data_IF_948678270314
#
_entry.id   IF_948678270314
#
_cell.length_a   1.000
_cell.length_b   1.000
_cell.length_c   1.000
_cell.angle_alpha   90.00
_cell.angle_beta   90.00
_cell.angle_gamma   90.00
#
_symmetry.space_group_name_H-M   'P 1'
#
loop_
_entity.id
_entity.type
_entity.pdbx_description
1 polymer ?
#
# COMPACT_ATOMS: atom_id res chain seq x y z
N UNK A 1 5.20 34.49 29.91
CA UNK A 1 5.50 34.47 31.54
C UNK A 1 6.34 32.90 31.47
N UNK A 2 6.08 31.45 31.50
CA UNK A 2 6.35 30.33 31.01
C UNK A 2 7.77 30.50 30.12
N UNK A 3 7.98 30.83 28.96
CA UNK A 3 8.88 30.74 28.09
C UNK A 3 9.83 32.45 28.64
N UNK A 4 10.18 33.21 29.33
CA UNK A 4 10.71 34.05 30.12
C UNK A 4 11.46 32.81 31.28
N UNK A 5 10.63 32.49 31.81
CA UNK A 5 11.58 32.00 33.58
C UNK A 5 11.94 30.63 33.05
N UNK A 6 11.83 30.01 31.62
CA UNK A 6 12.70 29.05 30.92
C UNK A 6 13.52 29.22 30.10
N UNK A 7 13.51 30.03 29.89
CA UNK A 7 14.80 30.85 28.60
C UNK A 7 15.61 31.80 28.74
N UNK A 8 14.64 32.81 29.51
CA UNK A 8 15.73 34.29 29.79
C UNK A 8 16.19 34.24 31.09
N UNK A 9 15.24 33.75 32.34
CA UNK A 9 15.99 33.56 33.53
C UNK A 9 16.39 32.27 33.69
N UNK A 10 16.03 31.27 33.39
CA UNK A 10 16.68 29.79 33.69
C UNK A 10 16.49 29.38 34.73
N UNK A 11 15.36 30.00 35.54
CA UNK A 11 15.00 29.46 36.26
C UNK A 11 14.28 28.12 36.67
N UNK A 12 13.42 27.87 35.70
CA UNK A 12 12.50 26.60 35.58
C UNK A 12 12.98 25.85 34.61
N UNK A 13 13.67 24.60 35.17
CA UNK A 13 14.01 23.34 34.06
C UNK A 13 12.58 22.80 33.31
N UNK A 14 13.31 22.23 31.85
CA UNK A 14 12.33 22.18 31.04
C UNK A 14 10.99 21.47 31.65
N UNK A 15 11.81 20.36 32.12
CA UNK A 15 10.63 19.12 33.23
C UNK A 15 9.51 20.08 33.95
N UNK A 16 9.94 20.59 34.60
CA UNK A 16 9.13 21.81 35.16
C UNK A 16 8.26 22.62 34.64
N UNK A 17 8.48 23.07 33.77
CA UNK A 17 7.94 24.26 32.48
C UNK A 17 6.48 23.35 32.34
N UNK A 18 7.49 22.15 31.50
CA UNK A 18 6.26 20.77 30.62
C UNK A 18 5.17 20.57 31.85
N UNK A 19 5.56 20.18 33.26
CA UNK A 19 4.88 19.88 34.36
C UNK A 19 3.59 21.04 34.55
N UNK A 20 4.13 22.53 34.61
CA UNK A 20 3.51 23.64 34.78
C UNK A 20 2.28 23.67 33.70
N UNK A 21 2.29 22.88 33.09
CA UNK A 21 2.11 23.13 31.01
C UNK A 21 0.58 22.56 31.64
N UNK A 22 1.25 21.04 31.99
CA UNK A 22 0.55 20.06 31.82
C UNK A 22 -0.74 20.52 33.48
N UNK A 23 -0.50 20.97 34.17
CA UNK A 23 -1.08 21.31 35.39
C UNK A 23 -2.34 22.15 34.80
N UNK A 24 -1.87 23.35 34.41
CA UNK A 24 -2.85 24.53 33.59
C UNK A 24 -4.11 23.94 32.29
N UNK A 25 -3.57 22.68 31.94
CA UNK A 25 -4.12 21.83 31.04
C UNK A 25 -5.05 21.35 31.70
N UNK A 26 -5.10 20.17 32.58
CA UNK A 26 -5.80 19.87 33.23
C UNK A 26 -6.63 20.20 34.59
N UNK A 27 -6.39 21.36 34.71
CA UNK A 27 -7.61 22.27 35.45
C UNK A 27 -7.97 23.35 34.56
N UNK A 28 -7.93 23.42 33.32
CA UNK A 28 -8.92 24.09 31.99
C UNK A 28 -10.17 22.98 31.74
N UNK A 29 -9.15 21.64 31.64
CA UNK A 29 -10.20 20.78 31.49
C UNK A 29 -11.28 20.29 32.53
N UNK A 30 -10.62 20.52 33.92
CA UNK A 30 -11.73 20.37 34.92
C UNK A 30 -12.91 21.32 34.99
N UNK A 31 -12.49 22.76 34.42
CA UNK A 31 -13.51 23.83 34.94
C UNK A 31 -14.31 23.53 34.14
N UNK A 32 -13.93 22.90 32.31
CA UNK A 32 -14.78 23.01 31.33
C UNK A 32 -15.81 21.82 31.34
N UNK A 33 -15.29 20.48 32.51
CA UNK A 33 -16.07 19.46 32.44
C UNK A 33 -17.46 19.49 32.70
N UNK A 34 -17.73 20.31 33.83
CA UNK A 34 -19.36 20.47 34.10
C UNK A 34 -20.30 21.26 33.39
N UNK A 35 -19.22 22.47 32.29
CA UNK A 35 -19.90 23.46 31.62
C UNK A 35 -19.52 22.61 30.24
N UNK A 36 -20.33 23.14 29.14
CA UNK A 36 -20.15 23.06 27.98
C UNK A 36 -19.40 24.40 27.62
N UNK A 37 -18.51 24.86 28.39
CA UNK A 37 -17.61 25.78 27.53
C UNK A 37 -16.86 25.32 27.05
N UNK A 38 -17.13 24.69 25.68
CA UNK A 38 -16.37 25.17 24.10
C UNK A 38 -15.35 25.84 23.55
N UNK A 39 -15.37 27.58 23.94
CA UNK A 39 -14.73 28.31 23.62
C UNK A 39 -12.99 28.62 24.88
N UNK A 40 -13.22 27.97 26.09
CA UNK A 40 -12.21 27.67 27.12
C UNK A 40 -11.55 26.76 26.36
N UNK A 41 -11.92 25.76 26.43
CA UNK A 41 -11.25 24.46 25.96
C UNK A 41 -10.38 24.71 24.09
N UNK A 42 -11.16 25.19 23.60
CA UNK A 42 -10.28 25.79 22.02
C UNK A 42 -9.03 26.51 22.96
N UNK A 43 -9.33 27.30 23.47
CA UNK A 43 -8.41 28.44 23.64
C UNK A 43 -7.38 27.82 24.69
N UNK A 44 -7.34 26.77 25.57
CA UNK A 44 -6.49 26.01 26.08
C UNK A 44 -5.97 25.15 25.17
N UNK A 45 -6.63 24.41 24.46
CA UNK A 45 -6.00 23.26 23.73
C UNK A 45 -4.65 23.52 22.83
N UNK A 46 -5.36 24.99 22.22
CA UNK A 46 -4.30 25.43 21.04
C UNK A 46 -3.03 26.43 21.77
N UNK A 47 -3.54 27.01 22.98
CA UNK A 47 -2.19 27.33 23.68
C UNK A 47 -1.59 26.66 23.94
N UNK A 48 -1.52 25.03 24.82
CA UNK A 48 -0.74 24.18 25.20
C UNK A 48 -0.26 23.88 24.21
N UNK A 49 -0.98 23.40 22.96
CA UNK A 49 -0.28 22.81 21.58
C UNK A 49 0.90 23.86 21.48
N UNK A 50 0.94 25.30 20.65
CA UNK A 50 1.36 25.94 20.45
C UNK A 50 2.74 26.00 21.18
N UNK A 51 2.43 26.38 22.45
CA UNK A 51 3.67 26.83 23.65
C UNK A 51 4.65 25.77 23.79
N UNK A 52 4.05 24.37 23.71
CA UNK A 52 4.93 23.06 24.11
C UNK A 52 5.37 23.03 22.61
N UNK A 53 5.12 22.88 21.52
CA UNK A 53 5.59 22.84 20.34
C UNK A 53 7.15 24.16 20.04
N UNK A 54 7.04 25.20 20.64
CA UNK A 54 7.66 26.37 21.06
C UNK A 54 8.81 26.33 22.22
N UNK A 55 8.28 25.79 22.87
CA UNK A 55 9.61 25.22 23.99
C UNK A 55 10.03 23.70 23.76
N UNK A 56 9.34 22.77 23.22
CA UNK A 56 10.30 22.02 22.56
C UNK A 56 11.20 21.97 22.15
N UNK A 57 11.18 23.01 21.26
CA UNK A 57 12.38 23.17 20.20
C UNK A 57 13.11 24.10 21.06
N UNK A 58 13.05 24.92 21.91
CA UNK A 58 13.88 26.41 22.18
C UNK A 58 14.08 25.90 23.72
N UNK A 59 14.14 24.76 24.40
CA UNK A 59 14.49 24.34 25.73
C UNK A 59 15.44 22.76 25.15
N UNK A 60 15.47 22.18 24.38
CA UNK A 60 15.92 20.98 23.30
C UNK A 60 15.31 19.87 24.39
N UNK A 61 14.56 19.38 25.01
CA UNK A 61 13.65 18.72 25.87
C UNK A 61 12.28 18.30 25.18
N UNK A 62 12.74 17.38 24.63
CA UNK A 62 11.62 16.78 22.90
C UNK A 62 10.58 15.92 23.74
N UNK A 63 10.84 15.33 24.71
CA UNK A 63 10.31 14.35 25.67
C UNK A 63 8.95 14.65 25.89
N UNK A 64 9.31 15.83 27.49
CA UNK A 64 8.61 16.25 28.18
C UNK A 64 7.41 16.91 27.62
N UNK A 65 7.29 17.52 26.65
CA UNK A 65 6.68 18.43 25.67
C UNK A 65 6.08 17.58 24.86
N UNK A 66 6.38 16.19 24.57
CA UNK A 66 5.74 15.04 23.44
C UNK A 66 4.27 14.84 24.61
N UNK A 67 5.09 14.57 25.91
CA UNK A 67 4.30 13.66 27.10
C UNK A 67 3.08 14.55 27.30
N UNK A 68 3.24 16.01 27.50
CA UNK A 68 2.35 16.80 27.84
C UNK A 68 1.05 17.02 26.27
N UNK A 69 1.47 17.38 25.17
CA UNK A 69 0.88 17.11 23.91
C UNK A 69 0.03 15.70 23.58
N UNK A 70 0.27 14.49 24.23
CA UNK A 70 -0.02 13.20 24.39
C UNK A 70 -1.23 13.29 25.18
N UNK A 71 -0.91 14.10 26.65
CA UNK A 71 -1.68 14.26 27.62
C UNK A 71 -2.74 15.39 27.02
N UNK A 72 -2.93 16.15 26.57
CA UNK A 72 -3.97 16.62 26.13
C UNK A 72 -4.75 16.33 25.05
N UNK A 73 -4.13 15.51 24.07
CA UNK A 73 -4.60 14.42 23.01
C UNK A 73 -5.93 13.66 24.12
N UNK A 74 -5.08 12.91 24.66
CA UNK A 74 -5.94 11.99 25.59
C UNK A 74 -7.27 12.84 26.71
N UNK A 75 -6.95 14.03 27.10
CA UNK A 75 -7.88 14.84 28.00
C UNK A 75 -9.65 14.92 26.73
N UNK A 76 -8.76 15.47 24.92
CA UNK A 76 -9.88 15.61 24.39
C UNK A 76 -10.47 14.45 24.31
N UNK A 77 -9.72 13.45 23.89
CA UNK A 77 -10.69 12.02 23.85
C UNK A 77 -11.46 11.36 24.81
N UNK A 78 -11.54 11.83 26.32
CA UNK A 78 -11.88 11.39 27.48
C UNK A 78 -13.12 12.44 27.52
N UNK A 79 -13.05 13.71 27.19
CA UNK A 79 -14.38 15.03 27.46
C UNK A 79 -15.07 14.95 26.06
N UNK A 80 -14.42 14.48 24.86
CA UNK A 80 -14.95 14.32 23.74
C UNK A 80 -16.17 12.94 23.60
N UNK A 81 -15.57 12.07 24.01
CA UNK A 81 -16.46 10.69 24.60
C UNK A 81 -16.71 10.22 23.12
N UNK A 82 -17.26 9.20 22.91
CA UNK A 82 -16.54 8.09 21.78
C UNK A 82 -17.90 8.31 20.69
N UNK A 83 -18.96 9.29 21.04
CA UNK A 83 -20.23 9.99 20.32
C UNK A 83 -19.91 11.29 20.10
N UNK A 84 -18.96 11.94 20.75
CA UNK A 84 -18.41 13.34 20.10
C UNK A 84 -17.70 13.60 19.70
N UNK A 85 -16.72 13.44 18.71
CA UNK A 85 -15.41 13.56 18.34
C UNK A 85 -15.25 15.90 18.54
N UNK A 86 -14.91 15.40 19.53
CA UNK A 86 -14.66 17.16 19.82
C UNK A 86 -14.24 17.87 18.83
N UNK A 87 -14.75 19.12 17.86
CA UNK A 87 -14.09 19.97 16.50
C UNK A 87 -12.81 20.44 16.81
N UNK A 88 -12.46 20.16 18.35
CA UNK A 88 -11.01 21.29 19.17
C UNK A 88 -10.19 19.69 18.60
N UNK A 89 -9.88 18.54 19.15
CA UNK A 89 -9.19 17.46 18.59
C UNK A 89 -8.67 17.28 17.90
N UNK A 90 -8.38 17.74 16.39
CA UNK A 90 -7.34 17.77 15.41
C UNK A 90 -5.78 18.85 15.75
N UNK A 91 -6.40 19.52 16.61
CA UNK A 91 -5.08 20.95 17.19
C UNK A 91 -4.68 20.22 17.65
N UNK A 92 -4.60 19.15 19.03
CA UNK A 92 -3.63 18.37 19.87
C UNK A 92 -2.69 17.23 18.93
N UNK A 93 -4.01 16.60 18.13
CA UNK A 93 -3.23 15.44 17.16
C UNK A 93 -2.12 16.01 16.54
N UNK A 94 -2.29 17.18 15.64
CA UNK A 94 -1.59 17.72 14.40
C UNK A 94 -0.20 18.23 15.45
N UNK A 95 -0.57 18.83 16.36
CA UNK A 95 0.65 19.47 17.38
C UNK A 95 1.65 17.98 17.97
N UNK A 96 0.84 16.76 17.88
CA UNK A 96 1.85 15.94 18.51
C UNK A 96 2.16 15.05 17.54
N UNK A 97 1.30 15.04 15.97
CA UNK A 97 2.23 14.41 14.57
C UNK A 97 3.53 15.45 14.61
N UNK A 98 3.41 16.75 14.78
CA UNK A 98 4.57 17.55 14.02
C UNK A 98 5.59 17.13 15.17
N UNK A 99 5.22 17.34 16.75
CA UNK A 99 6.09 17.07 17.85
C UNK A 99 7.23 15.54 17.69
N UNK A 100 6.34 14.50 17.03
CA UNK A 100 7.22 13.38 17.08
C UNK A 100 7.87 13.65 15.82
N UNK A 101 7.50 14.33 14.59
CA UNK A 101 8.31 14.25 13.18
C UNK A 101 8.91 15.74 13.36
N UNK A 102 9.30 15.97 14.66
CA UNK A 102 10.74 17.22 15.21
C UNK A 102 11.61 16.10 15.67
N UNK A 103 10.73 15.20 16.79
CA UNK A 103 12.07 14.00 17.49
C UNK A 103 12.89 13.30 16.41
N UNK A 104 11.58 13.16 15.40
CA UNK A 104 12.59 12.23 14.01
C UNK A 104 13.35 12.89 13.49
N UNK A 105 13.33 14.19 12.97
CA UNK A 105 14.23 14.57 12.37
C UNK A 105 15.49 15.23 13.10
N UNK A 106 15.23 15.23 14.09
CA UNK A 106 16.72 15.43 15.06
C UNK A 106 17.41 14.44 15.50
N UNK A 107 16.40 13.69 15.68
CA UNK A 107 18.21 12.08 16.45
C UNK A 107 17.57 11.53 14.88
N UNK A 108 17.49 11.17 13.89
CA UNK A 108 17.73 10.79 12.37
C UNK A 108 19.48 11.42 11.79
N UNK A 109 19.63 12.43 12.60
CA UNK A 109 21.33 13.63 11.99
C UNK A 109 21.84 13.04 13.26
N UNK A 110 22.97 12.20 13.75
CA UNK A 110 23.49 11.91 14.86
C UNK A 110 24.46 13.59 15.35
N UNK A 111 25.19 13.31 14.40
CA UNK A 111 25.97 14.55 13.98
C UNK A 111 24.95 16.13 15.00
N UNK A 112 24.28 16.36 14.30
CA UNK A 112 23.33 17.28 14.46
C UNK A 112 22.84 17.54 16.39
N UNK A 113 22.54 15.88 16.10
CA UNK A 113 21.93 15.75 17.75
C UNK A 113 23.14 16.17 18.88
N UNK A 114 23.78 15.53 18.93
CA UNK A 114 25.14 15.12 19.68
C UNK A 114 25.58 16.67 20.17
N UNK A 115 25.25 17.76 19.95
CA UNK A 115 26.09 19.00 20.27
C UNK A 115 24.86 20.01 21.07
N UNK A 116 24.07 19.63 21.24
CA UNK A 116 22.38 20.38 21.63
C UNK A 116 21.69 19.65 22.72
N UNK A 117 21.65 18.26 22.01
CA UNK A 117 20.50 17.60 22.85
C UNK A 117 20.94 16.27 23.58
N UNK A 118 20.03 15.93 24.60
CA UNK A 118 20.56 14.31 25.14
C UNK A 118 20.24 13.56 24.42
N UNK A 119 21.64 12.49 25.03
CA UNK A 119 21.47 11.39 23.89
C UNK A 119 20.61 10.11 25.16
N UNK A 120 19.21 10.01 24.37
CA UNK A 120 18.40 9.41 24.49
C UNK A 120 18.50 7.90 23.88
N UNK A 121 18.21 6.87 24.67
CA UNK A 121 18.23 5.85 24.17
C UNK A 121 17.14 5.12 23.40
N UNK A 122 16.70 4.06 22.46
CA UNK A 122 16.30 4.00 21.62
C UNK A 122 14.99 3.71 21.71
N UNK A 123 14.25 3.49 22.68
CA UNK A 123 13.20 2.65 23.38
C UNK A 123 12.94 4.22 23.71
N UNK A 124 13.53 4.94 24.62
CA UNK A 124 12.93 6.02 24.75
C UNK A 124 12.39 7.21 23.16
N UNK A 125 12.92 6.73 22.48
CA UNK A 125 13.04 7.63 20.83
C UNK A 125 12.00 6.98 20.63
N UNK A 126 11.52 5.66 20.59
CA UNK A 126 10.08 5.12 19.96
C UNK A 126 9.05 4.99 20.50
N UNK A 127 9.36 5.36 21.84
CA UNK A 127 7.88 5.19 23.13
C UNK A 127 7.10 6.13 22.29
N UNK A 128 7.06 7.75 22.51
CA UNK A 128 6.24 8.39 21.86
C UNK A 128 5.69 7.92 20.39
N UNK A 129 5.96 8.34 19.53
CA UNK A 129 5.71 7.53 18.25
C UNK A 129 4.48 5.97 17.95
N UNK A 130 5.33 4.81 18.95
CA UNK A 130 4.23 3.93 19.43
C UNK A 130 2.97 4.35 20.24
N UNK A 131 3.07 4.92 21.76
CA UNK A 131 1.93 5.34 22.20
C UNK A 131 1.49 6.46 21.19
N UNK A 132 1.39 7.13 20.79
CA UNK A 132 0.46 7.91 19.49
C UNK A 132 0.06 6.96 18.67
N UNK A 133 0.50 6.05 18.46
CA UNK A 133 -0.04 5.03 16.97
C UNK A 133 -1.11 4.52 18.17
N UNK A 134 -0.70 3.75 18.89
CA UNK A 134 -1.59 2.88 20.17
C UNK A 134 -2.83 3.62 20.28
N UNK A 135 -2.84 4.92 20.76
CA UNK A 135 -3.83 5.73 20.86
C UNK A 135 -5.05 5.83 19.85
N UNK A 136 -4.20 6.66 18.43
CA UNK A 136 -5.35 6.38 17.30
C UNK A 136 -6.35 5.19 17.03
N UNK A 137 -5.57 4.28 17.53
CA UNK A 137 -5.70 2.86 17.01
C UNK A 137 -7.01 2.40 18.02
N UNK A 138 -6.76 2.48 19.44
CA UNK A 138 -7.65 2.45 19.97
C UNK A 138 -9.02 2.85 20.33
N UNK A 139 -8.96 4.16 19.61
CA UNK A 139 -9.97 5.12 19.61
C UNK A 139 -10.85 4.66 18.17
N UNK A 140 -10.16 4.58 17.35
CA UNK A 140 -11.03 4.15 15.97
C UNK A 140 -11.56 2.96 15.96
N UNK A 141 -11.15 2.06 16.69
CA UNK A 141 -11.39 0.64 17.49
C UNK A 141 -12.82 0.84 18.30
N UNK A 142 -12.79 1.99 19.33
CA UNK A 142 -13.53 1.97 20.02
C UNK A 142 -14.94 2.49 19.29
N UNK A 143 -14.48 3.70 18.66
CA UNK A 143 -15.61 4.67 17.86
C UNK A 143 -16.22 3.71 16.79
N UNK A 144 -15.41 2.72 16.29
CA UNK A 144 -16.32 2.27 14.90
C UNK A 144 -16.67 0.74 15.57
N UNK A 145 -16.28 -0.13 16.43
CA UNK A 145 -16.93 -1.95 16.64
C UNK A 145 -17.60 -1.44 17.96
N UNK A 146 -17.14 -0.79 18.89
CA UNK A 146 -18.07 -0.61 20.04
C UNK A 146 -19.02 0.47 20.03
N UNK A 147 -19.16 1.60 19.76
CA UNK A 147 -20.09 2.37 19.38
C UNK A 147 -20.61 2.67 17.80
N UNK A 148 -20.21 1.63 16.82
CA UNK A 148 -20.78 1.54 15.58
C UNK A 148 -20.96 2.85 14.57
N UNK A 149 -20.51 3.51 15.25
CA UNK A 149 -20.21 5.08 14.48
C UNK A 149 -19.55 5.19 13.18
N UNK A 150 -19.94 6.28 12.56
CA UNK A 150 -18.84 6.33 10.77
C UNK A 150 -17.87 7.07 11.30
N UNK A 151 -16.78 6.70 11.45
CA UNK A 151 -15.37 7.23 10.82
C UNK A 151 -15.35 8.44 10.13
N UNK A 152 -14.49 9.72 10.53
CA UNK A 152 -14.23 10.50 9.65
C UNK A 152 -13.06 10.59 9.27
N UNK A 153 -13.19 11.00 7.36
CA UNK A 153 -11.98 11.08 6.95
C UNK A 153 -10.88 11.39 7.79
N UNK A 154 -10.82 12.99 8.53
CA UNK A 154 -9.81 13.34 9.27
C UNK A 154 -8.82 12.30 10.12
N UNK A 155 -10.37 11.53 11.24
CA UNK A 155 -10.09 10.52 11.85
C UNK A 155 -8.95 9.32 11.46
N UNK A 156 -9.03 9.05 10.23
CA UNK A 156 -8.52 8.29 9.53
C UNK A 156 -7.17 8.35 8.63
N UNK A 157 -7.25 9.90 8.47
CA UNK A 157 -5.94 10.33 8.05
C UNK A 157 -4.96 10.26 9.20
N UNK A 158 -5.86 10.94 10.83
CA UNK A 158 -4.37 10.93 11.40
C UNK A 158 -3.91 9.83 11.64
N UNK A 159 -4.96 8.64 11.98
CA UNK A 159 -3.94 7.46 11.96
C UNK A 159 -3.00 6.94 11.11
N UNK A 160 -3.25 7.12 9.89
CA UNK A 160 -2.28 6.98 8.85
C UNK A 160 -1.02 7.70 9.23
N UNK A 161 -1.04 8.98 9.20
CA UNK A 161 0.07 10.07 9.78
C UNK A 161 0.58 9.02 10.96
N UNK A 162 0.07 9.46 12.00
CA UNK A 162 0.63 8.65 13.40
C UNK A 162 1.31 6.78 12.65
N UNK A 163 0.67 6.03 12.01
CA UNK A 163 1.52 4.91 11.31
C UNK A 163 2.50 4.94 10.83
N UNK A 164 2.39 6.07 10.17
CA UNK A 164 3.60 6.39 9.17
C UNK A 164 4.99 6.86 10.12
N UNK A 165 4.27 7.46 11.12
CA UNK A 165 5.57 8.15 12.05
C UNK A 165 6.37 7.46 12.90
N UNK A 166 5.31 6.00 13.53
CA UNK A 166 5.95 5.40 13.94
C UNK A 166 6.72 3.99 13.11
N UNK A 167 6.49 4.17 11.86
CA UNK A 167 7.24 3.54 10.84
C UNK A 167 8.69 4.13 11.05
N UNK A 168 8.61 5.12 10.49
CA UNK A 168 10.09 6.27 9.98
C UNK A 168 10.80 6.01 12.06
N UNK A 169 10.06 6.00 12.29
CA UNK A 169 11.04 6.20 13.94
C UNK A 169 11.29 4.12 14.15
N UNK A 170 10.71 3.44 13.80
CA UNK A 170 11.20 2.30 13.97
C UNK A 170 12.10 2.06 12.97
N UNK A 171 12.21 2.58 11.30
CA UNK A 171 13.21 2.37 10.65
C UNK A 171 14.52 2.95 11.00
N UNK A 172 14.47 4.51 11.58
CA UNK A 172 15.80 4.86 11.61
C UNK A 172 16.37 4.54 13.31
N UNK A 173 15.65 4.25 14.22
CA UNK A 173 16.17 3.73 15.72
C UNK A 173 16.53 2.33 16.14
N UNK A 174 15.38 2.05 15.11
CA UNK A 174 15.57 0.64 16.07
C UNK A 174 16.03 -0.95 15.11
N UNK A 175 16.31 -0.40 13.74
CA UNK A 175 17.39 -0.97 13.01
C UNK A 175 16.53 -2.19 12.28
N UNK A 176 16.93 -3.65 12.11
CA UNK A 176 16.62 -4.41 11.02
C UNK A 176 15.62 -5.37 12.30
N UNK A 177 15.90 -5.12 13.85
CA UNK A 177 15.50 -6.26 14.32
C UNK A 177 13.73 -5.62 14.91
N UNK A 178 13.84 -4.49 15.10
CA UNK A 178 13.05 -3.24 15.14
C UNK A 178 11.46 -3.94 14.13
N UNK A 179 12.22 -3.43 13.23
CA UNK A 179 11.31 -3.59 11.62
C UNK A 179 10.73 -4.69 11.37
N UNK A 180 11.44 -6.13 11.56
CA UNK A 180 11.12 -7.70 11.72
C UNK A 180 9.86 -7.45 12.89
N UNK A 181 9.76 -7.25 13.95
CA UNK A 181 9.02 -6.82 15.42
C UNK A 181 7.45 -6.45 14.57
N UNK A 182 7.81 -5.03 13.83
CA UNK A 182 6.48 -3.70 13.99
C UNK A 182 5.88 -4.65 12.85
N UNK A 183 6.80 -5.46 11.92
CA UNK A 183 5.89 -6.20 10.07
C UNK A 183 5.23 -7.50 11.36
N UNK A 184 5.67 -8.18 11.73
CA UNK A 184 4.94 -9.57 12.49
C UNK A 184 3.80 -8.50 13.03
N UNK A 185 3.97 -7.51 14.19
CA UNK A 185 3.06 -6.80 14.22
C UNK A 185 1.82 -6.61 13.19
N UNK A 186 2.05 -5.64 12.26
CA UNK A 186 1.53 -5.47 11.24
C UNK A 186 0.54 -6.14 10.59
N UNK A 187 1.04 -7.61 10.28
CA UNK A 187 0.41 -8.57 9.77
C UNK A 187 -0.51 -9.27 10.77
N UNK A 188 -0.35 -9.23 12.20
CA UNK A 188 -1.24 -9.53 12.90
C UNK A 188 -2.44 -8.58 13.25
N UNK A 189 -2.27 -7.43 13.39
CA UNK A 189 -2.64 -5.93 13.00
C UNK A 189 -3.69 -6.43 12.16
N UNK A 190 -3.26 -6.62 10.37
CA UNK A 190 -4.33 -7.29 9.33
C UNK A 190 -5.28 -7.93 9.15
N UNK A 191 -4.39 -8.84 10.24
CA UNK A 191 -5.86 -10.22 10.32
C UNK A 191 -6.60 -9.76 11.35
N UNK A 192 -6.46 -9.22 12.43
CA UNK A 192 -7.69 -8.26 13.16
C UNK A 192 -8.56 -7.43 12.24
N UNK A 193 -8.11 -6.91 11.91
CA UNK A 193 -8.34 -6.16 10.85
C UNK A 193 -9.92 -6.91 9.73
N UNK A 194 -9.47 -8.18 9.27
CA UNK A 194 -10.19 -8.96 8.56
C UNK A 194 -11.02 -9.65 9.01
N UNK A 195 -10.99 -10.07 10.32
CA UNK A 195 -11.87 -10.79 11.30
C UNK A 195 -12.82 -9.60 11.49
N UNK A 196 -12.44 -8.54 11.67
CA UNK A 196 -13.63 -7.25 11.87
C UNK A 196 -14.38 -6.89 10.34
N UNK A 197 -13.78 -7.23 9.51
CA UNK A 197 -14.36 -7.09 7.89
C UNK A 197 -15.84 -7.92 7.87
N UNK A 198 -15.28 -9.60 7.75
CA UNK A 198 -15.65 -10.52 7.54
C UNK A 198 -16.72 -10.69 8.76
N UNK A 199 -16.22 -10.38 10.37
CA UNK A 199 -17.58 -10.73 11.07
C UNK A 199 -18.60 -9.72 10.97
N UNK A 200 -18.34 -8.67 11.97
CA UNK A 200 -19.14 -7.30 12.37
C UNK A 200 -19.51 -6.63 10.66
N UNK A 201 -18.86 -6.62 10.07
CA UNK A 201 -18.89 -5.02 9.16
C UNK A 201 -19.72 -6.09 7.87
N UNK A 202 -19.62 -7.58 7.95
CA UNK A 202 -20.33 -7.97 7.03
C UNK A 202 -21.90 -7.89 6.92
N UNK A 203 -22.29 -8.04 8.29
CA UNK A 203 -23.93 -7.23 7.63
C UNK A 203 -24.75 -5.93 7.53
N UNK A 204 -23.78 -5.15 8.62
CA UNK A 204 -23.85 -3.53 8.12
C UNK A 204 -24.02 -3.00 6.94
N UNK A 205 -24.75 -2.26 6.55
CA UNK A 205 -25.19 -1.20 5.43
C UNK A 205 -23.92 0.04 5.36
N UNK A 206 -23.08 -0.08 6.23
CA UNK A 206 -22.16 0.94 6.38
C UNK A 206 -20.64 0.63 5.60
N UNK A 207 -21.05 1.21 4.22
CA UNK A 207 -19.91 0.71 3.60
C UNK A 207 -18.88 1.55 3.68
N UNK A 208 -18.74 2.53 4.32
CA UNK A 208 -17.46 3.22 4.79
C UNK A 208 -16.86 2.88 5.46
N UNK A 209 -16.87 2.64 7.05
CA UNK A 209 -16.04 1.89 7.88
C UNK A 209 -15.25 0.60 7.30
N UNK A 210 -15.86 -0.17 6.48
CA UNK A 210 -15.91 -1.33 6.13
C UNK A 210 -14.84 -0.94 5.04
N UNK A 211 -14.88 0.22 4.03
CA UNK A 211 -13.98 0.76 3.09
C UNK A 211 -13.06 1.06 4.06
N UNK A 212 -12.74 1.88 4.81
CA UNK A 212 -11.61 2.44 6.18
C UNK A 212 -10.49 0.78 6.25
N UNK A 213 -11.10 0.07 7.28
CA UNK A 213 -10.91 -0.84 7.33
C UNK A 213 -10.30 -2.04 6.42
N UNK A 214 -10.96 -2.12 5.26
CA UNK A 214 -10.41 -2.72 4.09
C UNK A 214 -8.90 -2.14 3.77
N UNK A 215 -9.08 -0.38 3.64
CA UNK A 215 -7.60 0.14 3.38
C UNK A 215 -6.44 0.00 4.20
N UNK A 216 -6.97 -0.16 5.43
CA UNK A 216 -6.10 -0.46 6.61
C UNK A 216 -5.59 -1.94 6.76
N UNK A 217 -6.00 -2.74 6.33
CA UNK A 217 -5.71 -4.20 6.38
C UNK A 217 -4.90 -4.33 5.23
N UNK A 218 -5.25 -4.12 4.13
CA UNK A 218 -4.13 -3.79 2.78
C UNK A 218 -2.82 -3.05 3.29
N UNK A 219 -2.76 -1.87 4.00
CA UNK A 219 -1.52 -1.11 4.32
C UNK A 219 -0.70 -1.68 5.13
N UNK A 220 -1.51 -2.72 5.98
CA UNK A 220 -0.77 -3.35 6.99
C UNK A 220 0.00 -4.68 6.73
N UNK A 221 -0.88 -5.28 6.08
CA UNK A 221 -0.49 -6.69 5.28
C UNK A 221 0.49 -6.35 4.53
N UNK A 222 0.77 -5.46 3.53
CA UNK A 222 1.26 -5.24 2.61
C UNK A 222 2.72 -4.73 3.59
N UNK A 223 2.80 -3.45 4.31
CA UNK A 223 4.12 -3.08 5.11
C UNK A 223 4.47 -4.61 6.23
N UNK A 224 4.31 -5.48 6.61
CA UNK A 224 4.08 -6.35 7.26
C UNK A 224 5.13 -7.53 6.71
N UNK A 225 4.66 -7.92 5.41
CA UNK A 225 4.95 -9.00 4.49
C UNK A 225 5.87 -8.34 3.78
N UNK A 226 6.21 -6.85 3.69
CA UNK A 226 7.45 -6.84 3.12
C UNK A 226 8.61 -6.52 3.86
N UNK A 227 8.59 -6.46 5.10
CA UNK A 227 9.50 -6.06 5.80
C UNK A 227 9.70 -7.35 6.54
N UNK A 228 8.89 -8.62 7.05
CA UNK A 228 9.14 -10.03 7.59
C UNK A 228 9.71 -10.91 6.64
N UNK A 229 9.48 -10.98 5.20
CA UNK A 229 9.87 -11.59 4.45
C UNK A 229 10.89 -11.18 3.70
N UNK A 230 11.36 -12.10 3.28
CA UNK A 230 12.23 -12.01 1.57
C UNK A 230 11.73 -11.85 0.29
N UNK A 231 11.76 -10.82 -0.46
CA UNK A 231 10.90 -10.36 -1.18
C UNK A 231 10.21 -11.51 -2.08
N UNK A 232 10.95 -12.11 -2.39
CA UNK A 232 10.32 -13.72 -3.41
C UNK A 232 9.53 -14.63 -2.51
N UNK A 233 9.24 -14.61 -1.10
CA UNK A 233 8.56 -15.44 -0.17
C UNK A 233 7.25 -14.33 0.16
N UNK A 234 7.74 -13.14 -0.01
CA UNK A 234 6.44 -11.61 0.69
C UNK A 234 5.43 -11.89 -0.33
N UNK A 235 5.98 -11.86 -1.94
CA UNK A 235 5.09 -12.08 -3.32
C UNK A 235 4.43 -12.77 -3.48
N UNK A 236 4.78 -14.57 -3.27
CA UNK A 236 3.99 -15.39 -3.08
C UNK A 236 2.94 -15.34 -2.04
N UNK A 237 3.21 -14.98 -1.12
CA UNK A 237 2.43 -14.73 -0.01
C UNK A 237 0.93 -13.66 -0.47
N UNK A 238 1.49 -12.58 -0.60
CA UNK A 238 0.79 -11.50 -1.73
C UNK A 238 0.30 -12.00 -2.46
N UNK A 239 0.42 -13.27 -3.68
CA UNK A 239 -0.13 -13.69 -4.27
C UNK A 239 -0.79 -14.88 -3.93
N UNK A 240 -1.39 -15.21 -3.13
CA UNK A 240 -2.14 -15.83 -2.63
C UNK A 240 -2.86 -15.22 -1.51
N UNK A 241 -2.73 -13.98 -1.67
CA UNK A 241 -3.63 -13.08 -0.87
C UNK A 241 -4.87 -12.64 -1.76
N UNK A 242 -4.07 -12.27 -2.97
CA UNK A 242 -4.62 -11.69 -3.98
C UNK A 242 -6.30 -12.53 -4.30
N UNK A 243 -5.78 -13.71 -4.90
CA UNK A 243 -6.71 -14.99 -5.09
C UNK A 243 -8.00 -15.19 -4.15
N UNK A 244 -7.33 -15.20 -2.82
CA UNK A 244 -8.48 -15.12 -1.73
C UNK A 244 -9.23 -13.61 -1.50
N UNK A 245 -9.01 -12.82 -1.39
CA UNK A 245 -9.55 -11.28 -1.49
C UNK A 245 -10.15 -11.16 -2.83
N UNK A 246 -10.19 -11.55 -4.22
CA UNK A 246 -10.90 -11.32 -5.10
C UNK A 246 -12.25 -12.57 -4.64
N UNK A 247 -11.75 -14.05 -4.64
CA UNK A 247 -12.55 -14.87 -4.43
C UNK A 247 -13.66 -14.56 -3.62
N UNK A 248 -13.21 -13.85 -2.49
CA UNK A 248 -14.06 -13.45 -1.29
C UNK A 248 -14.76 -11.91 -1.56
N UNK A 249 -14.32 -11.20 -2.82
CA UNK A 249 -15.20 -9.83 -3.28
C UNK A 249 -16.07 -10.36 -4.08
N UNK A 250 -15.96 -11.05 -4.94
CA UNK A 250 -16.78 -11.94 -5.62
C UNK A 250 -18.04 -12.24 -4.78
N UNK A 251 -17.81 -13.45 -4.13
CA UNK A 251 -18.79 -14.06 -3.41
C UNK A 251 -19.63 -13.03 -2.17
N UNK A 252 -18.82 -12.12 -1.56
CA UNK A 252 -19.19 -11.50 -0.59
C UNK A 252 -20.24 -9.69 -2.11
N UNK A 253 -19.81 -10.09 -2.77
CA UNK A 253 -20.43 -8.74 -3.73
C UNK A 253 -19.97 -7.57 -3.35
N UNK A 254 -18.64 -7.57 -2.55
CA UNK A 254 -17.59 -6.48 -2.41
C UNK A 254 -16.45 -5.70 -3.09
N UNK A 255 -16.77 -4.97 -3.90
CA UNK A 255 -15.56 -3.79 -4.70
C UNK A 255 -14.21 -3.86 -4.00
N UNK A 256 -14.44 -3.52 -2.56
CA UNK A 256 -13.31 -3.14 -1.81
C UNK A 256 -12.47 -4.16 -1.90
N UNK A 257 -13.04 -5.20 -1.54
CA UNK A 257 -12.03 -6.94 -1.30
C UNK A 257 -11.51 -7.41 -2.91
N UNK A 258 -12.32 -7.12 -4.01
CA UNK A 258 -11.56 -6.99 -5.49
C UNK A 258 -10.70 -5.82 -5.42
N UNK A 259 -10.87 -4.96 -5.32
CA UNK A 259 -9.06 -4.41 -5.18
C UNK A 259 -7.91 -4.05 -4.34
N UNK A 260 -8.56 -4.78 -3.29
CA UNK A 260 -7.12 -5.37 -2.33
C UNK A 260 -6.83 -6.77 -3.18
N UNK A 261 -7.61 -7.11 -3.39
CA UNK A 261 -6.57 -8.47 -4.31
C UNK A 261 -6.33 -7.56 -5.65
N UNK A 262 -6.51 -7.17 -6.29
CA UNK A 262 -5.69 -6.49 -7.78
C UNK A 262 -4.38 -5.81 -6.93
N UNK A 263 -4.56 -5.14 -5.64
CA UNK A 263 -3.11 -4.22 -5.47
C UNK A 263 -2.36 -5.51 -5.01
N UNK A 264 -2.78 -6.65 -4.34
CA UNK A 264 -1.55 -7.38 -3.65
C UNK A 264 -1.28 -7.95 -5.03
N UNK A 265 -2.09 -8.53 -6.44
CA UNK A 265 -1.26 -8.82 -6.90
C UNK A 265 -0.21 -7.87 -7.71
N UNK A 266 -0.77 -7.13 -7.53
CA UNK A 266 0.26 -5.83 -8.69
C UNK A 266 1.32 -5.81 -7.85
N UNK A 267 1.07 -5.94 -6.43
CA UNK A 267 2.50 -5.80 -5.68
C UNK A 267 3.46 -7.30 -5.49
N UNK A 268 2.95 -7.97 -5.72
CA UNK A 268 3.54 -9.17 -6.04
C UNK A 268 3.80 -9.55 -7.39
N UNK A 269 3.22 -9.42 -8.79
CA UNK A 269 4.43 -9.47 -9.72
C UNK A 269 5.21 -8.32 -9.54
N UNK A 270 5.32 -7.15 -8.77
CA UNK A 270 6.84 -6.08 -8.77
C UNK A 270 7.41 -6.78 -7.93
N UNK A 271 7.14 -7.63 -6.44
CA UNK A 271 8.19 -7.85 -5.49
C UNK A 271 8.95 -9.38 -5.90
N UNK A 272 8.35 -9.85 -6.79
CA UNK A 272 8.54 -11.29 -7.59
C UNK A 272 9.89 -10.99 -8.37
N UNK A 273 10.11 -9.78 -9.56
CA UNK A 273 10.83 -9.75 -10.12
C UNK A 273 9.86 -10.08 -11.38
N UNK A 274 8.74 -10.22 -11.54
CA UNK A 274 7.98 -10.68 -12.58
C UNK A 274 7.92 -9.68 -14.26
N UNK A 275 7.93 -8.65 -13.25
CA UNK A 275 7.98 -7.59 -13.96
C UNK A 275 9.23 -7.18 -14.54
N UNK A 276 10.44 -7.51 -14.08
CA UNK A 276 11.58 -7.11 -14.73
C UNK A 276 12.07 -8.32 -15.75
N UNK A 277 11.49 -9.45 -15.03
CA UNK A 277 11.28 -10.39 -15.88
C UNK A 277 11.17 -10.55 -17.24
N UNK A 278 9.58 -10.55 -17.17
CA UNK A 278 8.44 -9.54 -18.50
C UNK A 278 9.25 -9.05 -19.37
N UNK A 279 9.78 -7.67 -18.95
CA UNK A 279 10.20 -6.99 -19.34
C UNK A 279 11.73 -7.03 -20.66
N UNK A 280 12.33 -7.69 -19.33
CA UNK A 280 13.69 -8.53 -20.20
C UNK A 280 13.39 -9.21 -21.06
N UNK A 281 12.70 -10.04 -21.15
CA UNK A 281 12.27 -11.19 -22.14
C UNK A 281 11.51 -10.40 -23.41
N UNK A 282 11.02 -9.15 -23.57
CA UNK A 282 10.30 -8.39 -24.48
C UNK A 282 11.18 -7.62 -24.98
N UNK A 283 12.37 -7.25 -24.31
CA UNK A 283 13.64 -6.36 -24.82
C UNK A 283 14.63 -6.76 -25.00
N UNK A 284 14.62 -7.92 -25.50
CA UNK A 284 16.32 -9.29 -25.63
C UNK A 284 17.01 -9.42 -25.36
N UNK A 285 16.86 -8.60 -23.92
CA UNK A 285 17.75 -8.74 -23.01
C UNK A 285 18.61 -9.96 -22.20
N UNK A 286 19.28 -10.08 -22.10
CA UNK A 286 20.05 -11.56 -21.10
C UNK A 286 19.12 -11.81 -19.94
N UNK A 287 18.06 -12.70 -20.24
CA UNK A 287 17.12 -13.32 -19.33
C UNK A 287 17.55 -13.97 -18.09
N UNK A 288 17.40 -13.09 -16.78
CA UNK A 288 17.54 -13.23 -15.58
C UNK A 288 17.01 -14.81 -15.10
N UNK A 289 17.83 -15.51 -14.64
CA UNK A 289 16.94 -16.95 -14.59
C UNK A 289 15.52 -17.13 -13.64
N UNK A 290 14.69 -17.78 -14.26
CA UNK A 290 13.15 -18.07 -13.83
C UNK A 290 14.14 -18.32 -12.27
N UNK A 291 13.42 -17.89 -11.50
CA UNK A 291 12.58 -18.38 -10.18
C UNK A 291 11.01 -18.96 -9.94
N UNK A 292 11.43 -19.58 -8.78
CA UNK A 292 10.01 -20.32 -8.83
C UNK A 292 8.81 -19.25 -8.41
N UNK A 293 8.97 -18.39 -7.52
CA UNK A 293 8.31 -17.21 -7.85
C UNK A 293 7.41 -16.98 -9.21
N UNK A 294 7.88 -16.72 -9.79
CA UNK A 294 7.30 -16.13 -11.10
C UNK A 294 6.31 -17.37 -11.97
N UNK A 295 6.65 -18.64 -11.42
CA UNK A 295 5.58 -19.49 -11.86
C UNK A 295 4.50 -19.20 -11.25
N UNK A 296 4.58 -19.77 -9.77
CA UNK A 296 3.46 -19.46 -8.56
C UNK A 296 2.88 -17.85 -8.83
N UNK A 297 3.09 -16.69 -8.88
CA UNK A 297 2.34 -15.82 -9.56
C UNK A 297 1.60 -15.55 -10.58
N UNK A 298 2.47 -16.20 -11.60
CA UNK A 298 1.66 -16.24 -12.85
C UNK A 298 0.18 -17.28 -12.45
N UNK A 299 0.65 -18.87 -11.67
CA UNK A 299 -0.46 -19.41 -11.40
C UNK A 299 -1.43 -18.87 -10.37
N UNK A 300 -1.02 -18.02 -9.36
CA UNK A 300 -1.92 -16.97 -8.79
C UNK A 300 -3.02 -15.72 -9.70
N UNK A 301 -2.08 -15.13 -10.52
CA UNK A 301 -2.37 -14.12 -11.89
C UNK A 301 -3.77 -14.59 -12.61
N UNK A 302 -3.51 -16.11 -12.86
CA UNK A 302 -4.58 -16.92 -13.63
C UNK A 302 -5.78 -17.23 -12.70
N UNK A 303 -5.21 -17.45 -11.24
CA UNK A 303 -6.88 -18.15 -10.21
C UNK A 303 -6.71 -17.54 -10.32
N UNK A 304 -6.56 -15.64 -10.22
CA UNK A 304 -7.64 -14.26 -9.92
C UNK A 304 -8.19 -13.88 -10.83
N UNK A 305 -7.72 -13.95 -11.81
CA UNK A 305 -8.63 -14.00 -13.05
C UNK A 305 -9.97 -14.76 -13.38
N UNK A 306 -9.29 -16.40 -12.79
CA UNK A 306 -10.61 -17.04 -12.88
C UNK A 306 -12.06 -16.91 -12.05
N UNK A 307 -11.33 -16.61 -10.62
CA UNK A 307 -12.07 -16.43 -9.40
C UNK A 307 -12.96 -15.20 -9.57
N UNK A 308 -12.59 -14.05 -10.42
CA UNK A 308 -12.85 -12.90 -11.06
C UNK A 308 -14.42 -13.04 -12.18
N UNK A 309 -14.35 -14.38 -12.37
CA UNK A 309 -15.17 -14.14 -13.72
C UNK A 309 -16.76 -15.17 -13.52
N UNK A 310 -17.25 -14.66 -12.26
CA UNK A 310 -18.64 -14.88 -12.35
C UNK A 310 -19.52 -13.35 -11.85
N UNK A 311 -18.53 -11.92 -12.26
CA UNK A 311 -19.05 -11.08 -12.15
C UNK A 311 -18.89 -10.34 -12.86
N UNK A 312 -18.70 -10.43 -14.14
CA UNK A 312 -18.32 -10.10 -15.41
C UNK A 312 -19.25 -8.84 -16.09
N UNK A 313 -20.51 -9.42 -15.76
CA UNK A 313 -21.93 -8.42 -16.30
C UNK A 313 -22.25 -7.34 -15.28
N UNK A 314 -21.47 -7.38 -14.33
CA UNK A 314 -21.94 -6.15 -13.04
C UNK A 314 -21.30 -4.82 -13.70
N UNK A 315 -21.43 -3.90 -12.84
CA UNK A 315 -20.70 -2.25 -12.76
C UNK A 315 -19.16 -2.29 -13.64
N UNK A 316 -19.07 -1.14 -14.64
CA UNK A 316 -17.91 -0.88 -15.38
C UNK A 316 -16.31 -0.98 -14.50
N UNK A 317 -17.00 -0.98 -13.23
CA UNK A 317 -16.04 -1.02 -12.14
C UNK A 317 -14.92 -2.10 -11.57
N UNK A 318 -15.77 -3.20 -11.46
CA UNK A 318 -15.64 -4.64 -11.60
C UNK A 318 -14.93 -4.95 -12.66
N UNK A 319 -15.24 -4.48 -14.22
CA UNK A 319 -14.58 -5.04 -15.20
C UNK A 319 -13.20 -4.41 -15.58
N UNK A 320 -12.91 -3.60 -14.75
CA UNK A 320 -11.68 -2.56 -14.65
C UNK A 320 -10.86 -3.31 -13.88
N UNK A 321 -11.66 -3.78 -12.71
CA UNK A 321 -10.35 -5.02 -11.86
C UNK A 321 -10.18 -6.12 -12.13
N UNK A 322 -10.85 -6.69 -12.94
CA UNK A 322 -10.78 -7.69 -13.96
C UNK A 322 -9.92 -7.85 -14.95
N UNK A 323 -10.00 -6.41 -15.47
CA UNK A 323 -9.04 -6.29 -16.65
C UNK A 323 -7.59 -6.19 -15.94
N UNK A 324 -7.12 -5.65 -14.79
CA UNK A 324 -5.98 -6.09 -14.35
C UNK A 324 -5.48 -7.00 -13.80
N UNK A 325 -6.29 -8.09 -13.05
CA UNK A 325 -5.63 -9.51 -13.55
C UNK A 325 -5.42 -10.32 -15.09
N UNK A 326 -6.49 -9.69 -15.66
CA UNK A 326 -6.25 -10.55 -16.82
C UNK A 326 -4.75 -10.04 -17.49
N UNK A 327 -4.54 -8.74 -17.17
CA UNK A 327 -3.30 -8.30 -17.85
C UNK A 327 -2.21 -8.85 -17.48
N UNK A 328 -1.95 -9.02 -15.84
CA UNK A 328 -0.92 -9.64 -15.13
C UNK A 328 -0.93 -11.06 -15.45
N UNK A 329 -1.76 -11.83 -15.91
CA UNK A 329 -2.19 -12.94 -16.28
C UNK A 329 -1.59 -13.23 -18.05
N UNK A 330 -1.86 -12.47 -18.57
CA UNK A 330 -1.69 -12.62 -19.70
C UNK A 330 0.09 -12.02 -19.73
N UNK A 331 0.64 -10.90 -19.15
CA UNK A 331 1.80 -10.64 -19.11
C UNK A 331 2.87 -11.69 -18.42
N UNK A 332 2.17 -12.33 -17.46
CA UNK A 332 3.67 -13.61 -16.70
C UNK A 332 3.39 -14.46 -17.82
N UNK A 333 2.42 -14.83 -18.20
CA UNK A 333 2.09 -16.32 -19.02
C UNK A 333 2.88 -16.30 -20.69
N UNK A 334 2.95 -14.72 -21.11
CA UNK A 334 3.42 -14.26 -22.63
C UNK A 334 5.09 -14.45 -22.22
N UNK A 335 5.44 -14.15 -20.93
CA UNK A 335 6.93 -14.07 -20.30
C UNK A 335 7.20 -15.36 -20.14
N UNK A 336 6.66 -16.18 -20.04
CA UNK A 336 6.70 -17.79 -19.50
C UNK A 336 6.76 -18.50 -21.26
N UNK A 337 5.96 -18.27 -21.52
CA UNK A 337 6.38 -18.82 -23.16
C UNK A 337 7.00 -18.78 -24.22
N UNK A 338 7.86 -17.45 -23.81
CA UNK A 338 8.70 -17.04 -24.50
C UNK A 338 9.70 -17.58 -24.22
N UNK A 339 10.12 -17.59 -22.95
CA UNK A 339 10.94 -18.52 -21.80
C UNK A 339 11.01 -19.74 -22.49
N UNK A 340 10.22 -20.75 -22.23
CA UNK A 340 9.58 -21.87 -22.46
C UNK A 340 10.33 -22.45 -24.19
N UNK A 341 9.99 -21.46 -24.91
CA UNK A 341 10.22 -21.49 -26.78
C UNK A 341 11.96 -21.60 -26.73
N UNK A 342 12.28 -20.64 -25.98
CA UNK A 342 13.83 -20.07 -26.08
C UNK A 342 14.71 -21.02 -25.23
N UNK A 343 14.11 -21.97 -24.34
CA UNK A 343 14.75 -23.31 -23.81
C UNK A 343 14.46 -24.41 -24.49
N UNK A 344 13.63 -24.19 -25.54
CA UNK A 344 13.62 -25.34 -26.49
C UNK A 344 14.12 -25.12 -27.80
N UNK A 345 14.38 -24.03 -28.10
CA UNK A 345 15.34 -23.48 -29.22
C UNK A 345 16.67 -23.64 -29.00
N UNK A 346 17.09 -23.32 -27.75
CA UNK A 346 18.65 -23.81 -27.53
C UNK A 346 19.27 -25.25 -26.96
N UNK A 347 17.97 -26.02 -27.41
CA UNK A 347 18.25 -27.68 -27.10
C UNK A 347 19.20 -27.52 -28.79
N UNK A 348 18.61 -27.35 -30.17
CA UNK A 348 19.05 -27.32 -31.10
C UNK A 348 19.96 -26.18 -31.88
N UNK A 349 19.79 -25.02 -31.62
CA UNK A 349 20.73 -23.87 -31.92
C UNK A 349 21.37 -22.94 -30.81
N UNK A 350 22.25 -23.41 -31.11
CA UNK A 350 22.87 -21.94 -29.72
C UNK A 350 22.07 -20.38 -30.12
N UNK A 351 21.71 -19.87 -29.27
CA UNK A 351 20.60 -18.63 -29.28
C UNK A 351 21.19 -17.24 -29.68
N UNK A 352 21.59 -16.74 -30.72
CA UNK A 352 21.81 -15.57 -31.13
C UNK A 352 20.62 -14.32 -31.05
N UNK A 353 21.40 -13.44 -30.59
CA UNK A 353 20.28 -11.89 -30.16
C UNK A 353 18.87 -12.03 -31.80
N UNK A 354 19.07 -12.08 -32.48
CA UNK A 354 18.80 -12.05 -33.89
C UNK A 354 17.30 -13.22 -33.34
N UNK A 355 17.62 -14.66 -32.75
CA UNK A 355 16.86 -16.04 -32.89
C UNK A 355 16.12 -15.56 -31.25
N UNK A 356 16.59 -14.66 -30.57
CA UNK A 356 15.90 -14.23 -29.39
C UNK A 356 14.66 -13.38 -29.82
N UNK A 357 15.22 -12.35 -30.61
CA UNK A 357 13.92 -11.27 -31.26
C UNK A 357 12.79 -11.96 -31.74
N UNK A 358 12.97 -13.03 -32.10
CA UNK A 358 12.13 -13.82 -33.18
C UNK A 358 11.16 -14.44 -32.20
N UNK A 359 11.82 -15.21 -31.34
CA UNK A 359 10.90 -16.16 -30.52
C UNK A 359 10.22 -15.24 -29.69
N UNK A 360 10.48 -14.11 -29.43
CA UNK A 360 10.04 -13.25 -28.48
C UNK A 360 8.73 -12.49 -29.14
N UNK A 361 8.68 -12.17 -30.96
CA UNK A 361 7.82 -11.90 -31.57
C UNK A 361 6.73 -13.02 -31.54
N UNK A 362 6.84 -13.86 -31.63
CA UNK A 362 6.44 -15.23 -32.00
C UNK A 362 5.65 -15.68 -31.04
N UNK A 363 6.57 -15.34 -29.47
CA UNK A 363 5.70 -15.44 -28.37
C UNK A 363 4.26 -14.65 -27.96
N UNK A 364 4.68 -13.31 -28.03
CA UNK A 364 3.93 -12.37 -28.23
C UNK A 364 2.34 -12.59 -28.88
N UNK A 365 2.45 -13.15 -30.45
CA UNK A 365 1.72 -12.83 -31.48
C UNK A 365 1.05 -14.58 -31.12
N UNK A 366 1.57 -15.22 -30.18
CA UNK A 366 0.92 -16.55 -30.24
C UNK A 366 0.03 -16.15 -28.76
N UNK A 367 0.29 -15.26 -27.99
CA UNK A 367 -0.36 -15.17 -27.00
C UNK A 367 -1.79 -13.70 -27.26
N UNK A 368 -1.51 -12.93 -28.47
CA UNK A 368 -2.10 -12.24 -28.82
C UNK A 368 -3.60 -13.25 -29.72
N UNK A 369 -2.96 -14.29 -29.71
CA UNK A 369 -3.96 -14.92 -30.91
C UNK A 369 -4.87 -15.97 -29.20
N UNK A 370 -4.35 -16.59 -28.53
CA UNK A 370 -4.98 -17.46 -27.56
C UNK A 370 -6.05 -15.75 -26.69
N UNK A 371 -5.47 -14.74 -26.51
CA UNK A 371 -6.25 -13.76 -26.04
C UNK A 371 -7.71 -13.63 -26.95
N UNK A 372 -7.46 -13.61 -28.29
CA UNK A 372 -8.71 -13.03 -29.02
C UNK A 372 -9.55 -13.94 -28.99
N UNK A 373 -9.58 -15.82 -29.32
CA UNK A 373 -9.96 -16.72 -28.84
C UNK A 373 -10.68 -16.62 -27.89
N UNK A 374 -10.24 -16.45 -26.53
CA UNK A 374 -11.04 -16.37 -25.30
C UNK A 374 -11.74 -15.07 -25.18
N UNK A 375 -11.36 -13.98 -25.98
CA UNK A 375 -12.03 -13.03 -26.11
C UNK A 375 -12.98 -13.15 -27.20
N UNK A 376 -13.14 -14.19 -27.95
CA UNK A 376 -14.58 -14.44 -29.11
C UNK A 376 -15.40 -14.61 -28.14
N UNK A 377 -15.17 -15.47 -27.31
CA UNK A 377 -16.74 -15.89 -26.40
C UNK A 377 -17.20 -15.50 -25.45
N UNK A 378 -17.10 -13.63 -25.53
CA UNK A 378 -17.83 -12.95 -25.21
C UNK A 378 -16.96 -11.81 -23.70
N UNK A 379 -15.51 -12.06 -23.90
CA UNK A 379 -15.18 -11.91 -23.16
C UNK A 379 -14.35 -10.31 -23.54
N UNK A 380 -14.82 -9.25 -22.93
CA UNK A 380 -14.26 -7.69 -23.75
C UNK A 380 -12.82 -7.56 -23.33
N UNK A 381 -12.39 -7.99 -22.08
CA UNK A 381 -11.29 -7.56 -21.32
C UNK A 381 -9.71 -8.22 -22.21
N UNK A 382 -10.32 -9.37 -22.78
CA UNK A 382 -9.23 -10.26 -23.56
C UNK A 382 -9.41 -9.75 -24.93
N UNK A 383 -10.09 -9.20 -25.13
CA UNK A 383 -10.15 -8.48 -26.72
C UNK A 383 -9.51 -7.11 -27.07
N UNK A 384 -9.28 -6.56 -25.54
CA UNK A 384 -8.28 -5.58 -25.68
C UNK A 384 -7.25 -5.42 -25.31
N UNK A 385 -7.17 -6.86 -24.26
CA UNK A 385 -5.45 -7.00 -24.30
C UNK A 385 -5.06 -8.11 -25.27
N UNK A 386 -5.73 -8.42 -26.22
CA UNK A 386 -4.96 -9.03 -27.67
C UNK A 386 -4.67 -8.30 -28.46
N UNK A 387 -5.56 -6.33 -28.67
CA UNK A 387 -5.42 -5.37 -29.28
C UNK A 387 -3.96 -4.76 -28.72
N UNK A 388 -3.78 -4.78 -27.21
CA UNK A 388 -2.69 -4.04 -27.19
C UNK A 388 -1.38 -4.79 -27.26
N UNK A 389 -1.81 -6.46 -27.32
CA UNK A 389 -0.67 -7.22 -27.64
C UNK A 389 0.09 -6.93 -28.84
N UNK A 390 -0.73 -6.69 -29.75
CA UNK A 390 -0.85 -6.30 -31.24
C UNK A 390 0.61 -5.16 -30.91
N UNK A 391 -0.09 -3.68 -30.88
CA UNK A 391 0.36 -2.87 -30.62
C UNK A 391 2.00 -2.54 -30.12
N UNK A 392 2.09 -3.80 -28.71
CA UNK A 392 3.04 -4.20 -28.60
C UNK A 392 4.04 -4.58 -29.05
N UNK A 393 4.01 -5.31 -30.24
CA UNK A 393 4.50 -6.53 -31.17
C UNK A 393 4.89 -5.27 -32.51
N UNK A 394 4.21 -4.33 -32.71
CA UNK A 394 4.28 -3.51 -33.66
C UNK A 394 5.23 -2.12 -33.12
N UNK A 395 5.39 -2.07 -31.77
CA UNK A 395 6.51 -1.09 -31.21
C UNK A 395 7.65 -2.11 -31.55
N UNK A 396 7.23 -3.48 -31.03
CA UNK A 396 8.79 -4.00 -30.96
C UNK A 396 9.63 -4.25 -32.22
N UNK A 397 8.87 -4.78 -33.01
CA UNK A 397 9.41 -4.94 -34.40
C UNK A 397 9.90 -3.70 -35.04
N UNK A 398 9.69 -2.22 -34.37
CA UNK A 398 10.02 -1.54 -35.31
C UNK A 398 11.49 -0.73 -34.56
N UNK A 399 11.64 -0.79 -32.88
CA UNK A 399 12.80 -0.66 -32.13
C UNK A 399 13.61 -1.68 -31.97
N UNK A 400 13.26 -3.05 -31.91
CA UNK A 400 14.44 -4.10 -31.72
C UNK A 400 14.60 -4.78 -32.86
N UNK A 401 13.33 -5.34 -33.78
CA UNK A 401 13.86 -6.19 -34.71
C UNK A 401 14.17 -5.94 -36.05
N UNK A 402 14.42 -4.32 -36.19
CA UNK A 402 15.13 -3.36 -37.20
C UNK A 402 16.24 -3.16 -36.87
N UNK A 403 16.70 -2.89 -35.51
CA UNK A 403 18.00 -2.89 -34.98
C UNK A 403 18.89 -3.84 -35.29
N UNK A 404 18.10 -5.09 -34.97
CA UNK A 404 19.40 -6.32 -34.25
C UNK A 404 18.92 -7.17 -35.10
N UNK A 405 18.32 -7.65 -36.23
CA UNK A 405 17.80 -8.56 -36.98
C UNK A 405 18.64 -8.41 -38.42
N UNK A 406 19.18 -9.85 -38.46
CA UNK A 406 19.33 -10.18 -39.98
C UNK A 406 18.09 -10.00 -40.75
N UNK A 407 18.28 -9.93 -41.80
CA UNK A 407 16.93 -9.54 -43.16
C UNK A 407 15.78 -10.79 -43.07
N UNK A 408 16.65 -11.81 -43.05
CA UNK A 408 15.47 -13.32 -42.95
C UNK A 408 14.77 -13.14 -42.03
N UNK A 409 15.54 -12.98 -40.71
CA UNK A 409 14.27 -12.94 -39.39
C UNK A 409 13.97 -12.15 -38.74
N UNK A 410 14.00 -10.60 -39.61
CA UNK A 410 13.02 -9.57 -39.38
C UNK A 410 11.58 -9.57 -40.37
N UNK A 411 12.27 -10.84 -41.50
CA UNK A 411 11.05 -10.71 -42.84
C UNK A 411 10.02 -12.45 -42.30
N UNK A 412 11.47 -12.60 -41.28
CA UNK A 412 10.07 -13.49 -40.66
C UNK A 412 9.13 -13.25 -39.52
N UNK A 413 9.62 -12.21 -38.47
CA UNK A 413 8.93 -11.60 -37.41
C UNK A 413 7.94 -10.56 -37.70
N UNK A 414 7.99 -9.68 -39.29
CA UNK A 414 6.98 -9.17 -40.16
C UNK A 414 5.90 -10.27 -40.54
N UNK A 415 6.34 -11.28 -41.29
CA UNK A 415 5.67 -12.61 -41.61
C UNK A 415 4.49 -12.92 -40.36
N UNK A 416 5.06 -13.45 -39.54
CA UNK A 416 4.32 -13.79 -37.86
C UNK A 416 3.46 -12.56 -37.35
N UNK A 417 3.98 -11.27 -37.47
CA UNK A 417 3.14 -10.40 -37.44
C UNK A 417 1.61 -10.31 -38.01
N UNK A 418 2.19 -10.11 -39.62
CA UNK A 418 1.15 -9.77 -40.55
C UNK A 418 0.08 -10.95 -40.06
N UNK A 419 0.19 -12.30 -40.37
CA UNK A 419 -0.34 -13.24 -40.23
C UNK A 419 -1.80 -13.32 -38.65
N UNK A 420 -0.65 -12.98 -37.95
CA UNK A 420 -1.53 -12.33 -36.32
C UNK A 420 -2.52 -10.99 -36.71
N UNK A 421 -1.78 -10.26 -37.57
CA UNK A 421 -3.06 -8.70 -37.22
C UNK A 421 -4.01 -9.36 -38.25
N UNK A 422 -4.42 -10.37 -39.30
CA UNK A 422 -4.95 -10.87 -39.64
C UNK A 422 -6.03 -11.68 -39.00
N UNK A 423 -5.59 -12.97 -38.48
CA UNK A 423 -6.27 -13.56 -37.58
C UNK A 423 -6.93 -13.00 -36.14
N UNK A 424 -6.24 -12.22 -35.57
CA UNK A 424 -7.08 -11.75 -34.48
C UNK A 424 -8.27 -11.10 -34.57
N UNK A 425 -8.50 -9.58 -35.44
CA UNK A 425 -9.77 -9.31 -36.04
C UNK A 425 -10.59 -9.95 -36.26
N UNK A 426 -9.85 -11.45 -37.23
CA UNK A 426 -10.90 -12.25 -37.38
C UNK A 426 -11.74 -13.12 -36.83
N UNK A 427 -10.75 -13.98 -35.66
CA UNK A 427 -11.12 -14.37 -34.38
C UNK A 427 -12.17 -13.93 -33.41
N UNK A 428 -11.92 -12.25 -33.28
CA UNK A 428 -12.95 -11.47 -32.53
C UNK A 428 -14.88 -11.28 -33.13
N UNK A 429 -14.45 -11.44 -34.47
CA UNK A 429 -15.65 -10.83 -35.12
C UNK A 429 -16.79 -12.33 -35.43
N UNK A 430 -16.18 -13.47 -35.59
CA UNK A 430 -16.85 -14.72 -35.85
C UNK A 430 -17.15 -15.00 -34.47
N UNK A 431 -16.72 -14.24 -33.16
CA UNK A 431 -16.86 -14.95 -31.85
C UNK A 431 -18.46 -14.20 -31.74
N UNK A 432 -18.73 -13.00 -32.23
CA UNK A 432 -19.85 -12.06 -32.18
C UNK A 432 -20.57 -12.54 -33.28
N UNK A 433 -20.61 -13.11 -34.54
CA UNK A 433 -21.78 -13.45 -34.89
C UNK A 433 -22.43 -15.25 -34.69
N UNK A 434 -21.31 -15.84 -33.72
CA UNK A 434 -22.31 -16.91 -33.27
C UNK A 434 -22.77 -16.60 -31.84
N UNK A 435 -22.83 -15.55 -31.38
CA UNK A 435 -23.77 -15.42 -30.01
C UNK A 435 -25.14 -14.35 -30.82
N UNK A 436 -25.60 -14.41 -31.81
CA UNK A 436 -26.84 -14.15 -32.46
C UNK A 436 -27.32 -15.15 -32.80
#
# INVERSE_FOLDING_TARGET
>A
MLWELTLRFQTLQPAFAAGVLGIFSLAAFWMTWKDEASPVLWVTSLATSVIALILQIATHDNLAFIGILIMTLVLCDIKGGPRRSLRIRPIPALATDIAVWILLVIYSNPEAALQDYAKLGTYTLLTPAILLFLLEIIRLMVQSVWFGEKLTLLNTAQAIVSFLLMWACVYFFAHHAGLMILGAVSIAMALGCYVLLLGRFRQNTETRNFVIFAVWSTGLLLAGLLTTLPLGTAAVCLGGCAVVNIALGVRLKRLTLELQGAVYLTVAVIASRSLQFGAGVLTGEITPKTTWNIWIISACALLSYIAGKERQNEAWKSQALHFVSAWWAAFCIAALLARGILGITALFVVPLNFHIALVHTLAICLMAIILAFVGAQGRLEMKRIAYAALAVVAIKLLFEDLRHGHMEFVAASFFVFAVTLITVPQLIRKGHTASH
#
